data_IF_588426238441
#
_entry.id   IF_588426238441
#
_cell.length_a   1.000
_cell.length_b   1.000
_cell.length_c   1.000
_cell.angle_alpha   90.00
_cell.angle_beta   90.00
_cell.angle_gamma   90.00
#
_symmetry.space_group_name_H-M   'P 1'
#
loop_
_entity.id
_entity.type
_entity.pdbx_description
1 polymer ?
#
# COMPACT_ATOMS: atom_id res chain seq x y z
N UNK A 1 -3.63 48.29 5.93
CA UNK A 1 -4.05 47.18 5.29
C UNK A 1 -3.38 46.13 4.75
N UNK A 2 -2.38 46.06 5.56
CA UNK A 2 -1.74 44.64 5.45
C UNK A 2 -2.40 43.56 6.37
N UNK A 3 -3.32 43.33 5.83
CA UNK A 3 -4.85 43.00 6.14
C UNK A 3 -4.87 41.28 6.92
N UNK A 4 -5.86 41.36 7.60
CA UNK A 4 -6.69 40.44 8.09
C UNK A 4 -6.41 39.10 7.55
N UNK A 5 -6.15 39.18 6.38
CA UNK A 5 -6.18 38.07 5.11
C UNK A 5 -4.55 37.32 5.48
N UNK A 6 -3.98 37.87 6.35
CA UNK A 6 -2.76 37.16 6.68
C UNK A 6 -2.78 36.29 8.01
N UNK A 7 -3.99 37.19 8.78
CA UNK A 7 -3.90 36.34 10.18
C UNK A 7 -4.42 35.07 10.30
N UNK A 8 -5.81 35.25 9.11
CA UNK A 8 -6.55 34.24 8.59
C UNK A 8 -5.56 33.30 7.95
N UNK A 9 -4.71 33.30 7.18
CA UNK A 9 -3.59 32.26 6.32
C UNK A 9 -3.09 31.72 7.66
N UNK A 10 -2.06 32.58 8.87
CA UNK A 10 -1.77 31.81 9.16
C UNK A 10 -2.10 31.02 10.63
N UNK A 11 -3.17 31.19 10.80
CA UNK A 11 -4.49 30.44 11.75
C UNK A 11 -4.48 28.93 10.95
N UNK A 12 -4.86 29.33 9.52
CA UNK A 12 -5.36 27.36 8.90
C UNK A 12 -3.85 26.93 8.18
N UNK A 13 -2.73 27.63 8.31
CA UNK A 13 -1.61 26.84 8.35
C UNK A 13 -1.26 26.43 9.86
N UNK A 14 -1.80 27.30 10.84
CA UNK A 14 -1.39 26.16 12.13
C UNK A 14 -2.35 25.07 12.35
N UNK A 15 -3.64 24.97 12.15
CA UNK A 15 -4.41 23.65 11.98
C UNK A 15 -3.90 22.85 11.33
N UNK A 16 -3.53 23.40 9.81
CA UNK A 16 -3.05 21.79 8.47
C UNK A 16 -1.59 21.91 9.69
N UNK A 17 -1.07 22.65 10.23
CA UNK A 17 0.23 21.64 10.92
C UNK A 17 -0.15 21.08 12.58
N UNK A 18 -1.09 21.07 12.81
CA UNK A 18 -2.25 20.44 14.02
C UNK A 18 -2.33 19.30 14.08
N UNK A 19 -3.28 19.32 12.54
CA UNK A 19 -3.68 17.78 11.45
C UNK A 19 -2.77 17.18 11.60
N UNK A 20 -1.43 17.51 10.41
CA UNK A 20 -0.32 16.65 9.69
C UNK A 20 1.03 17.39 10.11
N UNK A 21 1.07 17.49 11.26
CA UNK A 21 2.65 18.30 11.62
C UNK A 21 3.87 17.41 10.69
N UNK A 22 3.58 16.31 10.46
CA UNK A 22 4.91 15.58 9.54
C UNK A 22 4.80 15.94 8.16
N UNK A 23 3.81 16.28 7.54
CA UNK A 23 3.53 17.03 6.41
C UNK A 23 3.37 18.86 6.32
N UNK A 24 2.94 19.53 7.81
CA UNK A 24 3.07 20.87 7.56
C UNK A 24 3.90 21.60 6.62
N UNK A 25 4.96 20.94 6.23
CA UNK A 25 6.12 21.92 5.88
C UNK A 25 6.32 22.36 4.08
N UNK A 26 6.76 23.00 4.12
CA UNK A 26 6.37 23.52 2.09
C UNK A 26 6.70 22.68 1.50
N UNK A 27 7.43 20.95 1.20
CA UNK A 27 7.94 20.35 0.54
C UNK A 27 7.05 19.31 -0.02
N UNK A 28 7.52 19.20 -1.77
CA UNK A 28 6.63 18.48 -2.50
C UNK A 28 6.93 17.06 -2.23
N UNK A 29 7.88 16.51 -1.32
CA UNK A 29 7.75 14.83 -1.01
C UNK A 29 7.08 15.15 0.15
N UNK A 30 6.61 13.79 0.81
CA UNK A 30 5.62 13.70 1.90
C UNK A 30 5.85 12.21 2.42
N UNK A 31 5.58 12.06 3.67
CA UNK A 31 4.88 10.85 4.04
C UNK A 31 4.24 10.55 4.21
N UNK A 32 3.11 9.55 3.85
CA UNK A 32 1.55 9.57 4.49
C UNK A 32 1.69 8.87 5.90
N UNK A 33 0.95 9.76 6.72
CA UNK A 33 0.13 9.69 7.88
C UNK A 33 -0.90 8.94 8.38
N UNK A 34 -1.34 8.88 9.49
CA UNK A 34 -2.86 8.80 9.98
C UNK A 34 -3.65 9.65 9.55
N UNK A 35 -2.92 11.07 9.53
CA UNK A 35 -3.84 12.47 9.06
C UNK A 35 -3.75 12.78 8.04
N UNK A 36 -3.01 11.98 7.05
CA UNK A 36 -2.69 12.49 5.63
C UNK A 36 -3.97 12.64 5.07
N UNK A 37 -4.40 13.44 4.38
CA UNK A 37 -5.68 13.15 3.52
C UNK A 37 -5.95 12.10 2.48
N UNK A 38 -4.95 11.64 2.00
CA UNK A 38 -4.70 10.88 0.99
C UNK A 38 -4.76 9.29 1.83
N UNK A 39 -4.18 9.10 2.76
CA UNK A 39 -4.27 7.86 3.82
C UNK A 39 -5.81 6.96 3.42
N UNK A 40 -5.12 5.57 2.92
CA UNK A 40 -5.77 4.57 2.59
C UNK A 40 -6.69 5.02 1.21
N UNK A 41 -6.45 6.22 0.69
CA UNK A 41 -7.10 6.09 -0.65
C UNK A 41 -5.91 5.44 -2.19
N UNK A 42 -6.80 5.06 -3.33
CA UNK A 42 -5.84 4.92 -4.19
C UNK A 42 -5.28 5.92 -5.14
N UNK A 43 -4.06 5.96 -5.07
CA UNK A 43 -2.97 6.56 -5.98
C UNK A 43 -3.48 6.62 -7.56
N UNK A 44 -3.64 7.16 -8.46
CA UNK A 44 -4.18 7.88 -9.91
C UNK A 44 -3.35 7.36 -10.89
N UNK A 45 -2.29 7.52 -10.03
CA UNK A 45 -0.80 6.86 -11.07
C UNK A 45 -0.76 5.41 -11.50
N UNK A 46 -0.82 4.61 -10.00
CA UNK A 46 -0.17 3.23 -10.03
C UNK A 46 -1.55 2.24 -9.59
N UNK A 47 -2.36 2.87 -8.88
CA UNK A 47 -3.70 2.16 -9.09
C UNK A 47 -3.77 2.29 -6.82
N UNK A 48 -2.44 1.72 -6.57
CA UNK A 48 -2.14 1.20 -5.39
C UNK A 48 -2.74 2.13 -4.55
N UNK A 49 -3.49 1.60 -3.35
CA UNK A 49 -3.24 2.49 -1.84
C UNK A 49 -2.10 3.08 -1.35
N UNK A 50 -2.49 4.14 -0.75
CA UNK A 50 -1.70 4.93 0.10
C UNK A 50 -1.46 4.28 1.49
N UNK A 51 -0.63 4.14 1.85
CA UNK A 51 -0.41 3.39 3.50
C UNK A 51 0.37 4.07 3.99
N UNK A 52 0.42 3.66 5.50
CA UNK A 52 1.58 5.05 6.45
C UNK A 52 2.90 4.39 6.00
N UNK A 53 3.67 5.42 6.04
CA UNK A 53 5.07 5.64 5.80
C UNK A 53 5.34 5.62 4.39
N UNK A 54 4.19 5.59 3.43
CA UNK A 54 4.01 5.63 1.84
C UNK A 54 5.10 6.75 1.84
N UNK A 55 6.28 7.55 1.33
CA UNK A 55 6.93 8.26 0.54
C UNK A 55 6.21 9.21 -0.56
N UNK A 56 5.77 9.82 -0.38
CA UNK A 56 4.78 10.41 -2.00
C UNK A 56 5.12 11.80 -2.22
N UNK A 57 4.88 11.99 -3.39
CA UNK A 57 5.26 13.72 -3.83
C UNK A 57 3.42 13.88 -3.90
N UNK A 58 3.09 15.46 -3.54
CA UNK A 58 2.23 15.95 -2.95
C UNK A 58 2.05 16.99 -4.23
N UNK A 59 1.20 17.83 -4.74
CA UNK A 59 1.11 18.67 -5.69
C UNK A 59 0.03 19.80 -4.95
N UNK A 60 0.16 21.15 -4.71
CA UNK A 60 -0.16 22.13 -4.05
C UNK A 60 -1.32 22.62 -4.96
N UNK A 61 -2.29 23.49 -4.60
CA UNK A 61 -3.12 24.93 -5.04
C UNK A 61 -2.41 25.76 -5.10
N UNK A 62 -3.28 26.92 -5.60
CA UNK A 62 -2.79 28.34 -5.75
C UNK A 62 -3.03 28.98 -3.75
N UNK A 63 -3.59 28.03 -3.63
CA UNK A 63 -4.11 28.57 -1.78
C UNK A 63 -2.67 27.56 -0.81
N UNK A 64 -2.07 27.02 -1.50
CA UNK A 64 -0.76 26.25 -0.59
C UNK A 64 -2.16 24.43 -0.22
N UNK A 65 -3.07 24.00 -0.40
CA UNK A 65 -3.59 22.91 0.00
C UNK A 65 -3.42 21.68 -1.03
N UNK A 66 -2.77 20.85 -0.45
CA UNK A 66 -2.33 19.55 -1.08
C UNK A 66 -3.93 19.08 -2.02
N UNK A 67 -3.25 18.71 -3.25
CA UNK A 67 -4.48 18.27 -4.34
C UNK A 67 -4.38 16.96 -3.71
N UNK A 68 -5.16 16.34 -3.20
CA UNK A 68 -4.98 14.61 -2.78
C UNK A 68 -5.50 14.08 -4.10
N UNK A 69 -5.86 14.52 -5.26
CA UNK A 69 -5.85 13.56 -6.36
C UNK A 69 -4.53 13.73 -7.13
N UNK A 70 -3.81 14.26 -7.00
CA UNK A 70 -2.44 14.62 -8.34
C UNK A 70 -1.16 14.12 -7.41
N UNK A 71 -1.92 13.50 -5.82
CA UNK A 71 -0.81 12.89 -5.32
C UNK A 71 -0.20 11.48 -5.70
N UNK A 72 1.19 11.34 -5.82
CA UNK A 72 1.92 9.96 -6.54
C UNK A 72 2.48 9.62 -5.33
N UNK A 73 2.81 8.06 -5.38
CA UNK A 73 4.02 7.05 -4.88
C UNK A 73 5.69 7.52 -5.65
N UNK A 74 6.16 7.75 -4.60
CA UNK A 74 7.59 7.75 -5.04
C UNK A 74 8.37 6.86 -5.13
N UNK A 75 7.69 5.56 -4.84
CA UNK A 75 8.45 4.36 -5.03
C UNK A 75 8.39 3.22 -6.07
N UNK A 76 9.51 3.47 -6.64
CA UNK A 76 9.70 3.23 -7.94
C UNK A 76 9.18 1.70 -8.27
N UNK A 77 9.41 0.56 -6.95
CA UNK A 77 8.34 -0.07 -7.63
C UNK A 77 6.89 -0.44 -7.88
N UNK A 78 6.35 0.11 -7.77
CA UNK A 78 5.21 0.74 -7.74
C UNK A 78 5.03 1.11 -9.38
N UNK A 79 5.95 1.90 -9.89
CA UNK A 79 5.98 2.50 -11.31
C UNK A 79 5.03 3.85 -11.59
N UNK A 80 5.01 4.50 -10.12
CA UNK A 80 4.13 5.84 -9.94
C UNK A 80 4.53 7.44 -10.43
N UNK A 81 5.85 6.93 -10.56
CA UNK A 81 7.13 8.29 -10.78
C UNK A 81 6.69 8.69 -12.42
N UNK A 82 6.03 8.12 -13.17
CA UNK A 82 6.55 7.85 -14.63
C UNK A 82 5.65 9.24 -15.47
N UNK A 83 4.61 9.52 -14.36
CA UNK A 83 4.13 10.73 -14.95
C UNK A 83 2.96 10.83 -16.52
N UNK A 84 3.17 9.71 -16.64
CA UNK A 84 2.15 9.44 -18.17
C UNK A 84 1.16 8.52 -18.31
N UNK A 85 0.33 8.21 -16.95
CA UNK A 85 -0.60 7.57 -16.62
C UNK A 85 -0.89 6.32 -17.73
N UNK A 86 -0.01 6.24 -18.01
CA UNK A 86 0.14 4.66 -19.14
C UNK A 86 1.52 3.58 -18.27
N UNK A 87 1.02 2.76 -17.76
CA UNK A 87 1.27 1.25 -17.05
C UNK A 87 3.12 0.90 -18.38
N UNK A 88 3.81 1.73 -18.71
CA UNK A 88 5.10 1.27 -19.35
C UNK A 88 6.30 1.32 -18.44
N UNK A 89 5.52 1.85 -16.78
CA UNK A 89 6.41 1.26 -15.90
C UNK A 89 6.53 -0.11 -15.91
N UNK A 90 7.69 -0.56 -16.53
CA UNK A 90 7.63 -2.11 -16.25
C UNK A 90 8.56 -1.98 -14.72
N UNK A 91 7.57 -2.95 -14.23
CA UNK A 91 7.37 -2.97 -12.47
C UNK A 91 9.13 -3.44 -12.41
N UNK A 92 10.20 -2.43 -11.63
CA UNK A 92 11.75 -2.96 -11.60
C UNK A 92 11.28 -3.88 -11.31
N UNK A 93 12.33 -4.99 -11.65
CA UNK A 93 12.74 -6.18 -10.85
C UNK A 93 13.51 -6.09 -9.90
N UNK A 94 13.73 -6.29 -8.45
CA UNK A 94 13.88 -5.67 -7.07
C UNK A 94 15.20 -6.24 -7.80
N UNK A 95 16.00 -4.79 -6.98
CA UNK A 95 17.65 -5.52 -6.99
C UNK A 95 18.23 -6.63 -6.98
N UNK A 96 19.74 -7.30 -7.72
CA UNK A 96 19.80 -8.57 -7.67
C UNK A 96 20.19 -8.56 -5.95
N UNK A 97 20.68 -7.45 -5.18
CA UNK A 97 20.94 -7.47 -3.89
C UNK A 97 19.92 -7.67 -3.22
N UNK A 98 18.91 -7.20 -3.12
CA UNK A 98 17.19 -7.35 -2.50
C UNK A 98 17.03 -8.70 -2.66
N UNK A 99 17.17 -9.00 -3.36
CA UNK A 99 16.66 -10.66 -4.21
C UNK A 99 17.61 -11.82 -3.67
N UNK A 100 18.83 -11.79 -3.51
CA UNK A 100 19.94 -12.40 -2.71
C UNK A 100 19.61 -11.81 -1.30
N UNK A 101 19.35 -11.12 -0.90
CA UNK A 101 19.35 -10.98 0.45
C UNK A 101 17.92 -11.63 0.92
N UNK A 102 16.65 -11.50 0.07
CA UNK A 102 15.57 -12.72 0.66
C UNK A 102 15.41 -13.85 -0.07
N UNK A 103 16.17 -14.52 -0.27
CA UNK A 103 16.55 -15.77 -0.65
C UNK A 103 17.43 -16.41 0.61
N UNK A 104 18.22 -15.47 0.87
CA UNK A 104 19.03 -15.55 1.84
C UNK A 104 18.17 -15.79 3.12
N UNK A 105 17.40 -14.66 3.42
CA UNK A 105 16.49 -14.50 4.82
C UNK A 105 15.49 -16.21 4.31
N UNK A 106 14.75 -16.51 3.67
CA UNK A 106 13.88 -17.83 3.53
C UNK A 106 14.71 -18.70 3.62
N UNK A 107 16.16 -18.65 3.88
CA UNK A 107 16.97 -19.98 3.51
C UNK A 107 17.42 -20.11 5.16
N UNK A 108 17.30 -19.45 5.85
CA UNK A 108 17.56 -18.96 7.37
C UNK A 108 16.58 -19.28 8.25
N UNK A 109 15.13 -18.93 7.59
CA UNK A 109 14.25 -18.75 8.24
C UNK A 109 12.81 -19.46 7.07
N UNK A 110 13.19 -20.62 6.94
CA UNK A 110 12.27 -20.67 5.98
C UNK A 110 10.44 -20.99 6.09
N UNK A 111 9.78 -20.72 5.32
CA UNK A 111 8.21 -20.29 5.67
C UNK A 111 7.55 -21.69 6.00
N UNK A 112 6.92 -21.67 7.10
CA UNK A 112 5.93 -23.06 7.58
C UNK A 112 5.35 -23.48 6.48
N UNK A 113 5.29 -24.90 6.60
CA UNK A 113 4.53 -25.99 5.54
C UNK A 113 2.58 -25.73 4.89
N UNK A 114 2.20 -24.47 6.47
CA UNK A 114 1.20 -24.75 6.33
C UNK A 114 1.05 -22.97 7.17
N UNK A 115 0.51 -22.33 6.80
CA UNK A 115 -0.16 -21.81 5.29
C UNK A 115 1.15 -21.76 4.42
N UNK A 116 0.92 -21.57 3.09
CA UNK A 116 1.73 -21.38 2.56
C UNK A 116 1.55 -19.87 2.25
N UNK A 117 3.23 -19.35 2.48
CA UNK A 117 3.42 -18.02 2.22
C UNK A 117 3.83 -17.60 0.90
N UNK A 118 3.70 -16.64 -0.02
CA UNK A 118 4.01 -16.52 -1.31
C UNK A 118 4.77 -14.88 -1.06
N UNK A 119 5.48 -14.68 -1.59
CA UNK A 119 6.01 -13.43 -2.23
C UNK A 119 5.27 -12.81 -3.77
N UNK A 120 5.35 -12.13 -3.41
CA UNK A 120 4.60 -11.58 -4.87
C UNK A 120 5.79 -10.60 -5.50
N UNK A 121 6.14 -11.32 -6.65
CA UNK A 121 6.85 -10.82 -7.48
C UNK A 121 6.14 -10.08 -8.50
N UNK A 122 6.54 -8.75 -8.98
CA UNK A 122 6.39 -7.92 -9.98
C UNK A 122 5.77 -8.64 -11.14
N UNK A 123 5.96 -10.06 -11.83
CA UNK A 123 4.98 -10.44 -12.46
C UNK A 123 4.45 -11.65 -12.22
N UNK A 124 3.69 -11.28 -10.65
CA UNK A 124 2.92 -12.37 -10.31
C UNK A 124 1.52 -11.65 -10.42
N UNK A 125 0.36 -13.02 -10.87
CA UNK A 125 -1.02 -12.03 -11.55
C UNK A 125 -1.45 -11.43 -10.57
N UNK A 126 -1.38 -11.04 -9.44
CA UNK A 126 -2.17 -10.74 -8.12
C UNK A 126 -1.48 -8.91 -8.06
N UNK A 127 -0.73 -8.67 -8.82
CA UNK A 127 0.46 -7.22 -8.98
C UNK A 127 0.96 -6.90 -10.01
N UNK A 128 1.09 -8.06 -10.93
CA UNK A 128 0.99 -7.56 -12.43
C UNK A 128 -0.16 -6.40 -13.15
N UNK A 129 0.40 -5.58 -14.25
CA UNK A 129 -0.34 -4.65 -14.34
C UNK A 129 -1.98 -5.02 -14.80
N UNK A 130 -2.44 -4.38 -14.57
CA UNK A 130 -4.24 -4.35 -14.55
C UNK A 130 -5.08 -3.60 -14.13
N UNK A 131 -6.31 -3.33 -14.63
CA UNK A 131 -7.11 -2.10 -14.13
C UNK A 131 -7.26 -1.98 -12.99
N UNK A 132 -7.44 -2.97 -12.21
CA UNK A 132 -8.12 -2.91 -10.99
C UNK A 132 -7.67 -3.82 -10.06
N UNK A 133 -6.35 -3.29 -9.08
CA UNK A 133 -5.18 -3.73 -8.33
C UNK A 133 -6.27 -5.02 -7.26
N UNK A 134 -5.51 -5.92 -6.80
CA UNK A 134 -6.49 -6.84 -6.06
C UNK A 134 -6.01 -6.11 -4.52
N UNK A 135 -7.00 -6.37 -3.47
CA UNK A 135 -7.03 -5.76 -2.49
C UNK A 135 -6.84 -7.10 -1.25
N UNK A 136 -5.89 -6.85 -0.23
CA UNK A 136 -6.31 -7.95 0.88
C UNK A 136 -7.92 -7.50 1.38
N UNK A 137 -9.06 -8.49 1.83
CA UNK A 137 -9.79 -8.47 1.73
C UNK A 137 -9.90 -7.86 3.46
N UNK A 138 -9.00 -7.93 4.46
CA UNK A 138 -8.94 -7.93 5.71
C UNK A 138 -8.63 -6.01 5.77
N UNK A 139 -7.72 -5.65 4.70
CA UNK A 139 -7.22 -4.09 5.28
C UNK A 139 -7.66 -3.16 3.95
N UNK A 140 -8.27 -3.78 2.79
CA UNK A 140 -8.62 -3.65 2.00
C UNK A 140 -7.04 -2.48 0.70
N UNK A 141 -6.07 -2.53 1.28
CA UNK A 141 -5.09 -2.22 0.86
C UNK A 141 -4.49 -2.90 -0.12
N UNK A 142 -4.44 -2.16 -1.28
CA UNK A 142 -3.69 -3.30 -2.87
C UNK A 142 -2.81 -4.13 -2.62
N UNK A 143 -2.47 -5.32 -2.82
CA UNK A 143 -1.28 -6.18 -2.90
C UNK A 143 -0.18 -5.73 -3.82
N UNK A 144 1.02 -5.49 -3.03
CA UNK A 144 2.32 -4.93 -4.02
C UNK A 144 3.19 -6.05 -4.08
N UNK A 145 4.37 -5.89 -5.11
CA UNK A 145 5.89 -6.49 -5.18
C UNK A 145 6.19 -6.38 -4.35
N UNK A 146 6.92 -7.42 -3.72
CA UNK A 146 7.88 -7.79 -2.79
C UNK A 146 6.80 -8.29 -1.28
N UNK A 147 6.02 -8.21 -1.30
CA UNK A 147 5.15 -8.49 -0.04
C UNK A 147 4.80 -9.80 0.04
N UNK A 148 5.14 -10.30 0.91
CA UNK A 148 4.66 -11.49 1.56
C UNK A 148 2.94 -12.04 1.57
N UNK A 149 2.59 -12.99 1.39
CA UNK A 149 1.10 -13.32 1.01
C UNK A 149 0.84 -14.63 1.39
N UNK A 150 -0.98 -14.43 2.23
CA UNK A 150 -1.38 -16.24 2.37
C UNK A 150 -2.43 -16.12 1.11
N UNK A 151 -2.17 -16.46 0.08
CA UNK A 151 -2.81 -16.94 -1.18
C UNK A 151 -3.92 -18.15 -0.75
N UNK A 152 -5.23 -18.34 -0.91
CA UNK A 152 -6.08 -19.06 -0.58
C UNK A 152 -5.85 -20.08 -0.77
N UNK A 153 -6.02 -21.38 -0.36
CA UNK A 153 -4.76 -22.48 -0.95
C UNK A 153 -6.87 -23.11 -1.08
N UNK A 154 -8.50 -22.71 -1.13
CA UNK A 154 -9.37 -23.53 -2.01
C UNK A 154 -9.29 -24.12 -3.61
N UNK A 155 -9.72 -24.91 -3.25
CA UNK A 155 -9.23 -25.65 -4.75
C UNK A 155 -10.49 -25.48 -5.86
N UNK A 156 -11.27 -24.17 -5.40
CA UNK A 156 -11.91 -23.37 -6.27
C UNK A 156 -11.53 -22.53 -7.28
N UNK A 157 -10.10 -22.49 -7.01
CA UNK A 157 -9.88 -21.39 -7.94
C UNK A 157 -9.71 -19.44 -7.04
N UNK A 158 -9.94 -19.50 -6.18
CA UNK A 158 -10.31 -18.16 -5.28
C UNK A 158 -9.33 -17.40 -5.47
N UNK A 159 -7.63 -17.76 -5.33
CA UNK A 159 -6.83 -17.06 -5.76
C UNK A 159 -6.65 -15.58 -5.01
N UNK A 160 -7.23 -15.59 -3.70
CA UNK A 160 -7.69 -14.02 -3.26
C UNK A 160 -6.30 -14.26 -2.18
N UNK A 161 -5.81 -13.06 -2.07
CA UNK A 161 -4.48 -13.22 -1.29
C UNK A 161 -4.72 -12.36 0.33
N UNK A 162 -4.14 -12.50 1.33
CA UNK A 162 -3.89 -11.85 2.46
C UNK A 162 -2.57 -11.40 3.18
N UNK A 163 -2.62 -9.76 3.40
CA UNK A 163 -1.16 -9.99 3.66
C UNK A 163 -0.80 -10.40 5.17
N UNK A 164 0.60 -11.20 4.89
CA UNK A 164 1.14 -11.83 5.95
C UNK A 164 2.85 -11.53 6.22
N UNK A 165 2.73 -10.16 5.92
CA UNK A 165 4.16 -9.53 5.92
C UNK A 165 4.90 -9.24 7.27
N UNK A 166 5.31 -9.33 8.28
CA UNK A 166 5.53 -9.04 9.53
C UNK A 166 6.46 -8.21 9.00
N UNK A 167 7.19 -7.95 8.47
CA UNK A 167 8.46 -6.84 8.57
C UNK A 167 7.67 -5.47 8.05
N UNK A 168 6.97 -5.28 7.18
CA UNK A 168 6.04 -4.59 6.75
C UNK A 168 4.85 -4.35 7.87
N UNK A 169 4.55 -4.80 8.93
CA UNK A 169 3.54 -4.87 9.39
C UNK A 169 2.19 -4.87 9.45
N UNK A 170 2.46 -5.85 8.07
CA UNK A 170 0.98 -6.62 7.77
C UNK A 170 0.97 -8.03 7.55
N UNK A 171 0.30 -7.66 9.02
CA UNK A 171 -0.45 -9.13 9.68
C UNK A 171 -1.21 -9.62 9.35
N UNK A 172 -2.46 -9.68 8.63
CA UNK A 172 -3.64 -9.48 8.45
C UNK A 172 -4.39 -10.92 8.22
N UNK A 173 -3.50 -11.57 8.04
CA UNK A 173 -3.62 -13.39 8.20
C UNK A 173 -3.82 -13.79 10.15
N UNK A 174 -3.11 -13.25 10.04
CA UNK A 174 -2.66 -14.12 12.07
C UNK A 174 -3.80 -13.13 12.51
N UNK A 175 -4.74 -11.90 12.48
CA UNK A 175 -5.63 -11.00 12.74
C UNK A 175 -6.69 -12.11 12.54
N UNK A 176 -7.15 -11.87 10.86
CA UNK A 176 -8.25 -13.21 10.98
C UNK A 176 -8.38 -14.20 11.31
N UNK A 177 -7.20 -14.88 11.81
CA UNK A 177 -7.12 -16.37 12.43
C UNK A 177 -7.33 -16.22 13.75
N UNK A 178 -6.87 -15.37 14.29
CA UNK A 178 -7.17 -15.01 16.02
C UNK A 178 -9.20 -14.67 16.21
N UNK A 179 -9.87 -14.21 15.13
CA UNK A 179 -11.47 -13.48 15.53
C UNK A 179 -12.07 -14.62 14.96
N UNK A 180 -11.69 -15.39 13.94
CA UNK A 180 -12.32 -16.42 13.01
C UNK A 180 -12.12 -17.75 13.50
N UNK A 181 -13.09 -18.70 13.75
CA UNK A 181 -12.51 -20.15 14.50
C UNK A 181 -13.13 -20.95 12.51
N UNK A 182 -12.08 -20.55 12.29
CA UNK A 182 -11.60 -21.88 11.20
C UNK A 182 -12.72 -22.82 10.31
N UNK A 183 -14.16 -22.66 10.45
CA UNK A 183 -15.04 -23.13 9.84
C UNK A 183 -15.30 -22.66 8.37
N UNK A 184 -14.96 -21.45 8.00
CA UNK A 184 -15.74 -20.99 6.95
C UNK A 184 -14.17 -20.52 5.94
N UNK A 185 -14.06 -20.88 4.74
CA UNK A 185 -13.33 -19.91 3.73
C UNK A 185 -13.55 -18.32 4.47
N UNK A 186 -12.64 -17.50 4.71
CA UNK A 186 -12.76 -15.95 4.46
C UNK A 186 -12.67 -15.35 3.48
N UNK A 187 -12.37 -15.90 2.35
CA UNK A 187 -12.72 -15.52 1.01
C UNK A 187 -14.01 -16.03 0.10
N UNK A 188 -14.55 -16.64 0.69
CA UNK A 188 -15.59 -16.79 -0.06
C UNK A 188 -17.06 -16.81 1.31
N UNK A 189 -16.79 -16.61 2.29
CA UNK A 189 -17.62 -16.88 3.47
C UNK A 189 -18.47 -18.33 3.61
N UNK A 190 -17.80 -19.47 2.66
CA UNK A 190 -18.70 -20.55 2.76
C UNK A 190 -17.87 -21.91 3.24
N UNK A 191 -18.43 -22.55 4.08
CA UNK A 191 -17.74 -23.72 4.70
C UNK A 191 -16.86 -24.09 4.00
N UNK A 192 -16.08 -25.23 4.13
CA UNK A 192 -14.93 -25.73 3.65
C UNK A 192 -15.46 -26.77 2.98
N UNK A 193 -16.59 -27.41 3.22
CA UNK A 193 -17.24 -28.80 2.64
C UNK A 193 -18.82 -28.37 2.18
N UNK A 194 -19.23 -27.61 1.79
CA UNK A 194 -20.57 -26.90 1.48
C UNK A 194 -20.41 -26.63 -0.53
#
# INVERSE_FOLDING_TARGET
>A
MESELSALERFDAAVIRGEDPVNAEGTAVKVTTVDSEWAMRSCRGCGHTFRLEDVVQATYDASGKVRVREVRHTDSVLGCASGTGQADAVLAEPDPMVQRFQAAADAVDPPPAFPVLTRLTATHPLVADKPTRDQCPECTSTLRPGEMVVICPCDKGCQRAIHQDASRGLTCFDGMLAQHKRIICPMTKQPKDA
#
